data_IF_739075641566
#
_entry.id   IF_739075641566
#
_cell.length_a   1.000
_cell.length_b   1.000
_cell.length_c   1.000
_cell.angle_alpha   90.00
_cell.angle_beta   90.00
_cell.angle_gamma   90.00
#
_symmetry.space_group_name_H-M   'P 1'
#
loop_
_entity.id
_entity.type
_entity.pdbx_description
1 polymer ?
#
# COMPACT_ATOMS: atom_id res chain seq x y z
N UNK A 1 18.88 -14.01 -10.68
CA UNK A 1 19.29 -13.79 -12.84
C UNK A 1 18.40 -14.72 -12.61
N UNK A 2 18.18 -15.86 -12.56
CA UNK A 2 17.23 -17.35 -12.38
C UNK A 2 15.82 -17.00 -12.08
N UNK A 3 15.05 -15.53 -11.92
CA UNK A 3 13.87 -15.32 -12.25
C UNK A 3 13.25 -14.92 -10.53
N UNK A 4 13.81 -15.49 -9.86
CA UNK A 4 14.22 -15.20 -8.36
C UNK A 4 13.15 -13.41 -8.03
N UNK A 5 12.21 -13.42 -7.34
CA UNK A 5 11.65 -12.48 -7.08
C UNK A 5 11.73 -12.02 -5.24
N UNK A 6 12.61 -11.42 -4.33
CA UNK A 6 12.74 -11.23 -3.27
C UNK A 6 12.45 -9.69 -3.13
N UNK A 7 11.14 -9.69 -1.67
CA UNK A 7 11.26 -8.07 -1.22
C UNK A 7 12.20 -7.64 -0.45
N UNK A 8 12.25 -6.21 -1.02
CA UNK A 8 13.72 -5.85 -0.25
C UNK A 8 13.17 -4.53 0.73
N UNK A 9 12.35 -4.05 0.60
CA UNK A 9 11.55 -2.96 1.08
C UNK A 9 10.51 -2.51 0.53
N UNK A 10 9.29 -2.46 1.45
CA UNK A 10 7.25 -2.65 1.35
C UNK A 10 7.03 -1.35 2.28
N UNK A 11 6.33 -0.32 1.99
CA UNK A 11 5.20 0.19 2.82
C UNK A 11 3.94 0.30 2.35
N UNK A 12 3.29 0.72 3.20
CA UNK A 12 1.75 1.02 2.85
C UNK A 12 1.37 2.69 3.42
N UNK A 13 -0.18 2.76 2.34
CA UNK A 13 -0.54 3.87 2.67
C UNK A 13 -2.13 3.83 2.69
N UNK A 14 -2.97 4.23 4.05
CA UNK A 14 -4.22 4.06 3.88
C UNK A 14 -4.63 5.42 3.50
N UNK A 15 -5.59 5.58 2.60
CA UNK A 15 -5.83 6.50 1.16
C UNK A 15 -6.49 7.70 2.30
N UNK A 16 -7.09 7.23 3.10
CA UNK A 16 -7.55 8.62 4.07
C UNK A 16 -7.11 9.35 4.98
N UNK A 17 -5.53 9.04 5.10
CA UNK A 17 -4.60 9.63 5.45
C UNK A 17 -3.74 10.21 4.57
N UNK A 18 -3.96 10.31 3.45
CA UNK A 18 -2.88 10.60 2.12
C UNK A 18 -2.57 12.06 2.67
N UNK A 19 -3.00 13.09 2.81
CA UNK A 19 -2.61 14.41 2.79
C UNK A 19 -2.23 14.37 4.28
N UNK A 20 -2.38 14.05 5.87
CA UNK A 20 -2.20 13.96 6.77
C UNK A 20 -2.57 12.51 7.51
N UNK A 21 -2.00 12.55 8.60
CA UNK A 21 -2.07 11.32 9.20
C UNK A 21 -3.30 11.28 10.35
N UNK A 22 -3.45 13.09 10.89
CA UNK A 22 -4.00 13.46 11.80
C UNK A 22 -5.56 13.37 11.25
N UNK A 23 -6.04 13.78 9.87
CA UNK A 23 -7.39 14.44 9.29
C UNK A 23 -7.54 13.26 8.23
N UNK A 24 -8.75 12.86 8.57
CA UNK A 24 -9.33 11.28 7.89
C UNK A 24 -9.82 12.45 6.92
N UNK A 25 -9.84 11.95 5.30
CA UNK A 25 -10.73 12.47 4.12
C UNK A 25 -10.49 11.72 2.95
N UNK A 26 -11.98 11.33 3.04
CA UNK A 26 -12.36 10.33 2.40
C UNK A 26 -12.19 10.27 0.39
N UNK A 27 -11.92 9.16 -0.36
CA UNK A 27 -11.85 9.58 -1.61
C UNK A 27 -13.32 9.71 -2.74
N UNK A 28 -13.30 10.47 -3.26
CA UNK A 28 -14.25 10.35 -4.35
C UNK A 28 -13.58 9.23 -5.32
N UNK A 29 -14.71 8.15 -5.70
CA UNK A 29 -14.63 7.42 -6.86
C UNK A 29 -14.38 7.93 -8.13
N UNK A 30 -13.84 7.09 -9.19
CA UNK A 30 -13.19 7.86 -10.60
C UNK A 30 -12.10 9.13 -10.10
N UNK A 31 -12.11 9.56 -9.17
CA UNK A 31 -11.31 10.98 -9.30
C UNK A 31 -9.57 10.22 -8.87
N UNK A 32 -8.11 10.48 -9.91
CA UNK A 32 -7.33 10.14 -9.62
C UNK A 32 -6.35 11.10 -8.14
N UNK A 33 -5.79 10.21 -7.90
CA UNK A 33 -5.41 10.68 -6.56
C UNK A 33 -3.63 10.73 -6.71
N UNK A 34 -2.55 11.79 -6.09
CA UNK A 34 -1.28 11.54 -6.14
C UNK A 34 -0.84 10.57 -4.80
N UNK A 35 -0.21 9.77 -4.40
CA UNK A 35 0.07 9.18 -3.09
C UNK A 35 2.05 9.61 -2.99
N UNK A 36 2.28 9.82 -1.80
CA UNK A 36 3.37 9.67 -1.35
C UNK A 36 3.70 8.57 -0.59
N UNK A 37 4.04 7.41 -0.79
CA UNK A 37 4.43 6.26 -0.15
C UNK A 37 5.66 5.92 0.16
N UNK A 38 6.17 5.99 1.75
CA UNK A 38 7.17 5.67 2.42
C UNK A 38 7.21 4.54 2.46
N UNK A 39 8.35 3.88 1.47
CA UNK A 39 8.48 2.64 1.79
C UNK A 39 9.86 1.90 2.87
N UNK A 40 10.21 2.89 3.65
CA UNK A 40 11.08 2.74 4.79
C UNK A 40 12.46 2.49 4.06
N UNK A 41 14.04 2.77 4.63
CA UNK A 41 14.97 2.58 4.43
C UNK A 41 15.46 1.12 3.88
N UNK A 42 16.59 0.98 3.03
CA UNK A 42 17.10 -0.07 2.46
C UNK A 42 18.27 0.05 2.06
N UNK A 43 18.94 -1.05 2.64
CA UNK A 43 20.71 -0.88 1.31
C UNK A 43 21.13 -2.07 0.75
N UNK A 44 20.59 -2.10 -0.13
CA UNK A 44 20.45 -3.44 -1.10
C UNK A 44 21.44 -3.20 -2.47
N UNK A 45 23.20 -4.03 -2.54
CA UNK A 45 23.50 -3.68 -4.05
C UNK A 45 22.78 -4.87 -4.83
N UNK A 46 22.16 -4.10 -5.99
CA UNK A 46 21.87 -4.70 -7.57
C UNK A 46 23.08 -5.51 -8.25
N UNK A 47 23.50 -6.48 -8.14
CA UNK A 47 24.80 -6.86 -8.41
C UNK A 47 24.35 -7.25 -10.13
N UNK A 48 25.07 -6.87 -11.29
CA UNK A 48 25.09 -7.47 -12.86
C UNK A 48 23.44 -8.33 -12.72
N UNK A 49 23.02 -8.26 -13.91
CA UNK A 49 21.93 -9.36 -14.01
C UNK A 49 20.56 -9.54 -12.94
N UNK A 50 20.69 -8.57 -11.79
CA UNK A 50 19.73 -8.19 -11.43
C UNK A 50 19.02 -6.91 -12.00
N UNK A 51 17.55 -7.04 -11.32
CA UNK A 51 16.65 -6.35 -11.81
C UNK A 51 16.01 -5.36 -10.37
N UNK A 52 15.51 -4.56 -10.31
CA UNK A 52 14.70 -3.39 -9.56
C UNK A 52 13.07 -3.75 -9.80
N UNK A 53 12.45 -4.04 -9.51
CA UNK A 53 11.06 -4.19 -9.51
C UNK A 53 9.84 -3.36 -8.44
N UNK A 54 9.00 -3.28 -8.78
CA UNK A 54 7.97 -2.66 -7.52
C UNK A 54 6.57 -3.42 -8.23
N UNK A 55 6.48 -3.75 -7.13
CA UNK A 55 4.92 -4.53 -7.02
C UNK A 55 3.96 -3.79 -5.94
N UNK A 56 2.94 -3.32 -7.26
CA UNK A 56 1.75 -2.22 -6.42
C UNK A 56 0.52 -3.20 -6.00
N UNK A 57 -0.26 -3.24 -5.12
CA UNK A 57 -0.88 -4.06 -4.40
C UNK A 57 -1.80 -3.14 -3.51
N UNK A 58 -3.50 -3.39 -3.08
CA UNK A 58 -3.99 -2.74 -2.06
C UNK A 58 -3.97 -3.26 -0.73
N UNK A 59 -3.25 -4.55 -0.40
CA UNK A 59 -3.21 -5.13 0.84
C UNK A 59 -2.00 -5.81 0.89
N UNK A 60 -1.49 -6.02 2.16
CA UNK A 60 -0.56 -6.86 2.40
C UNK A 60 -0.70 -7.74 3.97
N UNK A 61 -1.61 -8.69 3.91
CA UNK A 61 -2.17 -9.29 5.33
C UNK A 61 -0.83 -10.52 5.53
N UNK A 62 -0.22 -10.70 6.93
CA UNK A 62 -1.10 -9.64 8.02
C UNK A 62 -0.44 -8.93 8.26
N UNK A 63 0.66 -8.63 7.75
CA UNK A 63 1.70 -7.50 8.25
C UNK A 63 0.49 -6.00 8.45
N UNK A 64 -0.34 -5.84 7.62
CA UNK A 64 -1.28 -4.55 7.94
C UNK A 64 -2.99 -5.41 8.14
N UNK A 65 -3.18 -4.91 8.35
CA UNK A 65 -4.89 -4.71 8.51
C UNK A 65 -5.54 -4.34 6.94
N UNK A 66 -6.59 -5.53 6.55
CA UNK A 66 -6.81 -5.23 5.60
C UNK A 66 -8.00 -3.64 5.39
N UNK A 67 -7.81 -2.90 4.36
CA UNK A 67 -8.97 -1.94 4.12
C UNK A 67 -10.32 -2.59 3.79
N UNK A 68 -11.56 -2.60 4.65
CA UNK A 68 -12.57 -3.10 3.97
C UNK A 68 -13.26 -2.18 2.87
N UNK A 69 -13.12 -1.00 2.62
CA UNK A 69 -13.47 -0.45 1.16
C UNK A 69 -14.65 0.33 1.69
N UNK A 70 -15.09 0.52 2.99
CA UNK A 70 -16.68 1.36 3.10
C UNK A 70 -16.29 2.55 3.83
N UNK A 71 -14.85 3.13 4.31
CA UNK A 71 -14.76 4.55 4.68
C UNK A 71 -15.01 4.57 6.46
N UNK A 72 -15.81 3.46 6.53
CA UNK A 72 -16.01 3.63 7.80
C UNK A 72 -14.39 3.33 9.12
N UNK A 73 -15.01 2.98 10.07
CA UNK A 73 -14.20 2.29 11.34
C UNK A 73 -14.05 0.79 11.27
N UNK A 74 -12.93 0.86 10.59
CA UNK A 74 -11.99 -0.36 10.13
C UNK A 74 -11.83 -1.87 11.16
N UNK A 75 -11.84 -1.39 12.61
CA UNK A 75 -11.24 -2.28 13.27
C UNK A 75 -13.05 -2.62 14.02
N UNK A 76 -14.35 -2.01 13.55
CA UNK A 76 -15.78 -2.21 14.26
C UNK A 76 -16.49 -3.35 13.25
N UNK A 77 -15.89 -2.89 11.79
CA UNK A 77 -16.54 -3.93 10.75
C UNK A 77 -16.04 -5.51 9.84
N UNK A 78 -17.12 -5.84 9.86
CA UNK A 78 -16.90 -7.06 8.95
C UNK A 78 -17.16 -8.11 7.72
N UNK A 79 -17.61 -6.74 7.65
CA UNK A 79 -18.17 -6.94 5.98
C UNK A 79 -17.44 -5.84 5.38
N UNK A 80 -16.83 -6.27 4.21
CA UNK A 80 -16.30 -5.24 3.40
C UNK A 80 -16.92 -4.67 1.90
N UNK A 81 -16.54 -3.80 1.26
CA UNK A 81 -16.97 -3.42 0.00
C UNK A 81 -15.69 -3.92 -1.16
N UNK A 82 -16.31 -4.43 -2.62
CA UNK A 82 -15.33 -4.23 -3.55
C UNK A 82 -15.07 -2.84 -4.06
N UNK A 83 -13.54 -2.67 -4.30
CA UNK A 83 -13.20 -1.75 -4.52
C UNK A 83 -13.33 -1.43 -5.58
N UNK A 84 -14.50 -0.47 -6.42
CA UNK A 84 -14.45 -0.23 -7.69
C UNK A 84 -13.57 0.86 -8.18
#
# INVERSE_FOLDING_TARGET
PDGHSRPIADGILRARYRDFFEKRTLLSPGQIYKYDIDLWATSNAFLQGHRIRVTITSSCFPRFDSNLNTGGPIHKEAVGQVAI
#
